data_IF_929657734525
#
_entry.id   IF_929657734525
#
_cell.length_a   1.000
_cell.length_b   1.000
_cell.length_c   1.000
_cell.angle_alpha   90.00
_cell.angle_beta   90.00
_cell.angle_gamma   90.00
#
_symmetry.space_group_name_H-M   'P 1'
#
loop_
_entity.id
_entity.type
_entity.pdbx_description
1 polymer ?
#
# COMPACT_ATOMS: atom_id res chain seq x y z
N UNK A 1 24.96 11.34 -8.69
CA UNK A 1 23.74 11.70 -7.60
C UNK A 1 23.69 11.33 -6.29
N UNK A 2 23.98 12.00 -5.47
CA UNK A 2 24.31 12.42 -4.13
C UNK A 2 23.19 11.13 -3.34
N UNK A 3 23.67 10.49 -2.16
CA UNK A 3 22.50 10.19 -1.50
C UNK A 3 21.55 11.12 -1.03
N UNK A 4 21.93 12.49 -0.46
CA UNK A 4 21.28 13.51 -0.05
C UNK A 4 20.55 13.85 -0.88
N UNK A 5 20.06 14.02 -2.07
CA UNK A 5 19.64 14.28 -3.05
C UNK A 5 18.31 13.48 -3.33
N UNK A 6 18.23 12.46 -3.06
CA UNK A 6 17.37 11.38 -3.18
C UNK A 6 16.82 11.32 -1.90
N UNK A 7 17.35 11.76 -0.84
CA UNK A 7 17.09 11.83 0.67
C UNK A 7 16.47 12.90 0.79
N UNK A 8 16.38 14.38 0.20
CA UNK A 8 15.65 15.03 0.01
C UNK A 8 14.23 15.28 -1.03
N UNK A 9 13.95 14.52 -1.83
CA UNK A 9 13.16 14.46 -2.78
C UNK A 9 12.42 13.47 -1.89
N UNK A 10 12.55 12.65 -1.38
CA UNK A 10 12.08 11.23 -0.86
C UNK A 10 11.25 12.08 0.52
N UNK A 11 11.83 13.19 1.41
CA UNK A 11 10.71 13.92 2.26
C UNK A 11 10.43 14.71 2.05
N UNK A 12 10.59 15.70 0.53
CA UNK A 12 9.66 16.44 -0.03
C UNK A 12 7.86 15.69 -0.36
N UNK A 13 8.58 14.28 -1.17
CA UNK A 13 7.80 13.99 -1.58
C UNK A 13 6.71 13.23 -0.42
N UNK A 14 6.72 12.77 1.05
CA UNK A 14 6.60 12.45 2.33
C UNK A 14 5.76 13.63 2.46
N UNK A 15 6.05 14.60 2.89
CA UNK A 15 5.69 15.85 3.10
C UNK A 15 4.58 16.35 2.59
N UNK A 16 4.50 16.61 0.84
CA UNK A 16 3.13 16.71 0.08
C UNK A 16 2.46 15.96 -0.21
N UNK A 17 2.47 14.82 0.47
CA UNK A 17 1.65 13.55 0.44
C UNK A 17 0.52 13.63 1.77
N UNK A 18 1.40 14.01 3.03
CA UNK A 18 0.84 14.26 4.40
C UNK A 18 0.03 15.69 4.20
N UNK A 19 0.33 16.57 3.25
CA UNK A 19 -0.45 18.39 2.79
C UNK A 19 -1.90 17.59 2.65
N UNK A 20 -1.33 16.91 1.51
CA UNK A 20 -2.90 16.61 0.62
C UNK A 20 -3.96 15.83 0.89
N UNK A 21 -4.11 15.59 2.24
CA UNK A 21 -5.30 15.70 2.88
C UNK A 21 -6.05 16.13 3.78
N UNK A 22 -4.96 17.52 3.36
CA UNK A 22 -6.42 19.12 4.77
C UNK A 22 -6.96 19.52 3.59
N UNK A 23 -7.97 19.83 4.10
CA UNK A 23 -9.05 20.64 3.63
C UNK A 23 -9.50 21.80 4.24
N UNK A 24 -8.45 22.92 4.57
CA UNK A 24 -9.02 24.09 4.77
C UNK A 24 -10.07 24.92 4.36
N UNK A 25 -11.24 25.00 4.99
CA UNK A 25 -12.42 25.48 4.76
C UNK A 25 -12.24 26.39 6.06
N UNK A 26 -11.92 27.89 5.51
CA UNK A 26 -12.26 28.87 6.37
C UNK A 26 -13.25 29.18 6.36
N UNK A 27 -14.54 28.73 6.60
CA UNK A 27 -15.85 29.26 6.66
C UNK A 27 -15.89 30.41 7.16
N UNK A 28 -15.27 30.51 8.64
CA UNK A 28 -16.00 31.99 9.25
C UNK A 28 -14.10 32.75 8.71
N UNK A 29 -14.79 34.38 8.48
CA UNK A 29 -13.54 34.94 7.61
C UNK A 29 -12.78 35.47 9.22
N UNK A 30 -11.96 36.23 9.19
CA UNK A 30 -11.01 36.56 10.78
C UNK A 30 -12.36 37.68 11.07
N UNK A 31 -12.76 38.26 11.98
CA UNK A 31 -13.69 39.67 12.68
C UNK A 31 -13.04 40.50 11.73
N UNK A 32 -13.99 40.98 11.07
CA UNK A 32 -13.42 42.14 10.01
C UNK A 32 -13.60 41.54 8.23
N UNK A 33 -13.88 40.48 8.40
CA UNK A 33 -13.43 39.63 6.29
C UNK A 33 -14.84 40.42 5.93
N UNK A 34 -15.23 40.49 4.89
CA UNK A 34 -16.52 40.79 4.73
C UNK A 34 -16.87 39.31 4.53
N UNK A 35 -18.75 39.08 4.59
CA UNK A 35 -19.49 38.07 3.97
C UNK A 35 -19.13 37.63 2.62
N UNK A 36 -18.52 36.25 2.49
CA UNK A 36 -17.74 36.10 1.14
C UNK A 36 -18.93 35.77 0.36
N UNK A 37 -19.23 37.03 -1.09
CA UNK A 37 -20.30 37.37 -1.63
C UNK A 37 -20.50 36.76 -3.38
N UNK A 38 -19.70 35.70 -2.87
CA UNK A 38 -19.26 34.61 -3.74
C UNK A 38 -20.27 34.03 -4.50
N UNK A 39 -20.61 33.83 -5.26
CA UNK A 39 -22.14 33.02 -5.50
C UNK A 39 -21.62 31.25 -4.79
N UNK A 40 -22.92 30.64 -4.66
CA UNK A 40 -22.44 29.42 -4.38
C UNK A 40 -21.90 28.62 -5.21
N UNK A 41 -21.37 27.59 -4.90
CA UNK A 41 -20.12 26.81 -6.27
C UNK A 41 -21.46 25.92 -6.61
N UNK A 42 -21.37 25.95 -8.60
CA UNK A 42 -22.29 25.48 -8.78
C UNK A 42 -21.68 24.09 -10.02
N UNK A 43 -20.84 23.66 -9.51
CA UNK A 43 -19.80 22.77 -10.24
C UNK A 43 -18.69 22.20 -9.12
N UNK A 44 -19.19 20.34 -9.06
CA UNK A 44 -18.47 19.71 -8.51
C UNK A 44 -17.38 18.82 -9.40
N UNK A 45 -15.83 19.14 -9.40
CA UNK A 45 -15.12 18.24 -10.15
C UNK A 45 -14.94 16.69 -9.55
N UNK A 46 -15.21 15.92 -10.28
CA UNK A 46 -14.87 14.50 -9.89
C UNK A 46 -13.82 13.56 -11.01
N UNK A 47 -12.48 13.34 -9.85
CA UNK A 47 -11.72 12.48 -11.03
C UNK A 47 -11.97 11.87 -11.61
N UNK A 48 -11.77 11.14 -13.00
CA UNK A 48 -12.76 9.69 -13.58
C UNK A 48 -11.29 8.73 -12.97
N UNK A 49 -11.98 7.80 -12.67
CA UNK A 49 -11.52 6.25 -12.30
C UNK A 49 -11.57 5.56 -13.19
N UNK A 50 -10.01 5.38 -14.10
CA UNK A 50 -9.58 4.33 -15.14
C UNK A 50 -8.98 3.21 -14.31
N UNK A 51 -10.33 1.94 -14.50
CA UNK A 51 -10.09 0.52 -13.99
C UNK A 51 -8.74 -0.26 -14.97
N UNK A 52 -8.63 0.05 -16.81
CA UNK A 52 -7.28 -0.40 -16.22
C UNK A 52 -6.51 0.95 -16.63
N UNK A 53 -5.80 1.58 -15.91
CA UNK A 53 -5.01 2.43 -15.92
C UNK A 53 -3.58 1.17 -15.63
N UNK A 54 -2.23 1.35 -16.14
CA UNK A 54 -1.53 0.74 -16.56
C UNK A 54 -0.91 0.65 -14.82
N UNK A 55 -0.85 1.59 -13.83
CA UNK A 55 -0.94 1.18 -12.29
C UNK A 55 -1.50 -0.27 -11.29
N UNK A 56 -2.47 -0.62 -12.30
CA UNK A 56 -3.53 -1.62 -12.10
C UNK A 56 -3.47 -3.01 -12.55
N UNK A 57 -2.35 -2.85 -13.52
CA UNK A 57 -1.73 -4.17 -14.45
C UNK A 57 -0.87 -4.44 -14.09
N UNK A 58 -0.42 -5.64 -14.24
CA UNK A 58 0.80 -6.90 -13.50
C UNK A 58 1.01 -7.81 -14.84
N UNK A 59 1.77 -7.78 -15.17
CA UNK A 59 2.22 -7.89 -16.81
C UNK A 59 0.78 -8.65 -17.80
N UNK A 60 0.29 -7.68 -17.74
CA UNK A 60 -0.93 -7.36 -18.66
C UNK A 60 -2.41 -7.84 -17.77
N UNK A 61 -2.30 -8.67 -17.00
CA UNK A 61 -3.43 -9.31 -16.39
C UNK A 61 -3.43 -7.90 -15.28
N UNK A 62 -4.63 -7.54 -15.33
CA UNK A 62 -5.27 -6.56 -13.83
C UNK A 62 -5.67 -7.05 -12.44
N UNK A 63 -4.96 -6.55 -11.66
CA UNK A 63 -4.30 -6.47 -10.35
C UNK A 63 -5.74 -7.86 -9.51
N UNK A 64 -6.85 -7.49 -9.42
CA UNK A 64 -7.65 -8.03 -8.74
C UNK A 64 -7.43 -9.60 -9.45
N UNK A 65 -7.34 -9.71 -10.91
CA UNK A 65 -7.60 -11.24 -11.34
C UNK A 65 -6.06 -11.72 -11.04
N UNK A 66 -4.85 -10.88 -10.90
CA UNK A 66 -3.69 -11.47 -10.91
C UNK A 66 -3.86 -12.19 -8.59
N UNK A 67 -4.55 -11.33 -8.11
CA UNK A 67 -4.59 -11.42 -6.68
C UNK A 67 -5.38 -12.75 -6.52
N UNK A 68 -6.18 -12.98 -7.00
CA UNK A 68 -7.38 -13.95 -7.23
C UNK A 68 -6.22 -15.27 -7.61
N UNK A 69 -5.91 -15.36 -8.87
CA UNK A 69 -5.34 -16.41 -9.29
C UNK A 69 -3.74 -16.53 -7.96
N UNK A 70 -3.59 -15.94 -7.88
CA UNK A 70 -2.73 -16.28 -6.21
C UNK A 70 -3.26 -17.01 -5.21
N UNK A 71 -4.64 -15.98 -4.76
CA UNK A 71 -4.97 -16.89 -3.61
C UNK A 71 -5.21 -18.39 -3.95
N UNK A 72 -5.84 -18.75 -4.88
CA UNK A 72 -5.98 -20.16 -5.48
C UNK A 72 -4.78 -21.05 -5.72
N UNK A 73 -3.46 -20.48 -6.15
CA UNK A 73 -2.19 -21.05 -6.30
C UNK A 73 -1.98 -21.32 -4.99
N UNK A 74 -2.05 -20.74 -3.76
CA UNK A 74 -1.72 -20.41 -2.52
C UNK A 74 -2.91 -21.63 -1.73
N UNK A 75 -3.83 -21.52 -1.58
CA UNK A 75 -4.34 -22.12 -1.02
C UNK A 75 -3.91 -23.98 -1.68
N UNK A 76 -3.48 -24.10 -2.93
CA UNK A 76 -3.57 -24.86 -3.45
C UNK A 76 -2.35 -25.87 -2.89
N UNK A 77 -1.28 -24.68 -2.92
CA UNK A 77 0.07 -25.18 -2.28
C UNK A 77 -0.06 -25.58 -0.68
N UNK A 78 -0.63 -24.64 0.12
CA UNK A 78 -0.73 -25.07 1.56
C UNK A 78 -1.09 -26.68 1.49
N UNK A 79 -2.63 -26.53 0.84
CA UNK A 79 -3.02 -27.99 1.00
C UNK A 79 -2.17 -28.97 0.36
N UNK A 80 -1.11 -28.84 -0.77
CA UNK A 80 -0.30 -29.92 -1.08
C UNK A 80 0.73 -30.52 0.00
N UNK A 81 1.17 -29.44 0.79
CA UNK A 81 2.55 -29.38 1.71
C UNK A 81 1.28 -30.07 2.83
N UNK A 82 0.41 -29.71 3.18
CA UNK A 82 -0.50 -30.58 4.68
C UNK A 82 -0.28 -32.32 3.92
N UNK A 83 -1.29 -32.29 3.04
CA UNK A 83 -1.25 -33.61 2.44
C UNK A 83 0.51 -34.36 2.17
N UNK A 84 1.29 -33.78 1.93
CA UNK A 84 2.62 -34.35 1.73
C UNK A 84 3.62 -34.55 3.18
N UNK A 85 3.54 -33.66 3.87
CA UNK A 85 3.65 -34.23 5.26
C UNK A 85 2.61 -34.93 6.03
N UNK A 86 1.65 -34.85 6.05
CA UNK A 86 0.28 -35.18 6.64
C UNK A 86 0.70 -36.93 6.45
N UNK A 87 1.03 -37.27 4.93
CA UNK A 87 1.34 -39.09 4.72
C UNK A 87 2.43 -39.38 4.57
N UNK A 88 3.59 -38.49 4.48
CA UNK A 88 5.04 -38.97 4.42
C UNK A 88 5.12 -39.39 6.15
N UNK A 89 4.51 -38.55 7.08
CA UNK A 89 5.03 -38.76 8.25
C UNK A 89 4.51 -40.15 8.99
N UNK A 90 5.63 -40.99 9.67
CA UNK A 90 5.76 -41.98 10.18
C UNK A 90 5.03 -41.82 11.83
N UNK A 91 3.28 -41.65 11.70
CA UNK A 91 2.37 -41.28 12.87
C UNK A 91 3.14 -42.33 14.08
N UNK A 92 3.31 -44.08 13.72
CA UNK A 92 3.17 -44.92 14.22
C UNK A 92 4.57 -44.98 15.24
N UNK A 93 5.42 -45.18 14.50
CA UNK A 93 6.71 -45.13 15.27
C UNK A 93 7.53 -44.20 16.40
N UNK A 94 6.81 -42.83 16.47
CA UNK A 94 7.22 -41.79 17.24
C UNK A 94 6.75 -42.03 18.68
N UNK A 95 7.41 -41.31 19.41
CA UNK A 95 6.51 -41.44 20.89
C UNK A 95 5.74 -40.24 21.06
N UNK A 96 4.58 -41.15 20.87
CA UNK A 96 3.12 -40.21 21.92
C UNK A 96 3.21 -38.85 21.98
N UNK A 97 4.38 -38.04 22.38
CA UNK A 97 3.63 -36.56 22.74
C UNK A 97 4.71 -35.63 21.89
N UNK A 98 5.67 -36.50 20.70
CA UNK A 98 5.73 -35.91 19.77
C UNK A 98 4.96 -35.47 18.48
N UNK A 99 4.43 -36.13 18.90
CA UNK A 99 3.66 -37.06 17.39
C UNK A 99 2.28 -35.81 17.28
N UNK A 100 1.76 -35.81 18.52
CA UNK A 100 0.80 -34.88 18.74
C UNK A 100 0.71 -33.55 18.52
N UNK A 101 2.29 -32.61 18.81
CA UNK A 101 2.67 -31.22 18.66
C UNK A 101 2.75 -30.97 17.15
N UNK A 102 3.07 -32.08 16.50
CA UNK A 102 3.11 -31.85 14.96
C UNK A 102 2.09 -31.75 14.27
N UNK A 103 1.07 -32.82 14.47
CA UNK A 103 -0.41 -32.84 14.11
C UNK A 103 -0.79 -31.55 14.44
N UNK A 104 -0.64 -31.09 15.45
CA UNK A 104 -1.48 -29.85 16.12
C UNK A 104 -0.57 -28.69 15.43
N UNK A 105 -0.08 -28.79 15.00
CA UNK A 105 1.15 -27.71 14.15
C UNK A 105 0.49 -27.75 12.42
N UNK A 106 0.33 -28.45 12.20
CA UNK A 106 0.01 -29.59 10.59
C UNK A 106 -1.16 -29.11 10.26
N UNK A 107 -2.38 -29.34 11.17
CA UNK A 107 -3.65 -28.94 11.26
C UNK A 107 -3.60 -26.92 11.56
N UNK A 108 -3.13 -26.49 12.40
CA UNK A 108 -2.76 -25.03 12.16
C UNK A 108 -2.20 -24.23 11.22
N UNK A 109 -1.26 -24.95 10.59
CA UNK A 109 -0.74 -24.49 9.44
C UNK A 109 -1.84 -25.02 8.07
N UNK A 110 -2.60 -25.94 8.13
CA UNK A 110 -3.28 -25.68 7.15
C UNK A 110 -4.58 -24.79 7.20
N UNK A 111 -5.23 -24.58 8.11
CA UNK A 111 -6.28 -23.67 8.82
C UNK A 111 -5.96 -22.32 8.73
N UNK A 112 -4.75 -21.83 9.33
CA UNK A 112 -4.49 -20.54 9.04
C UNK A 112 -4.49 -20.19 7.67
N UNK A 113 -3.19 -21.22 6.95
CA UNK A 113 -2.91 -21.26 5.43
C UNK A 113 -4.12 -20.55 4.66
N UNK A 114 -5.25 -21.64 4.99
CA UNK A 114 -6.43 -21.48 3.72
C UNK A 114 -7.12 -19.65 4.33
N UNK A 115 -6.92 -20.07 5.30
CA UNK A 115 -8.13 -18.82 6.13
C UNK A 115 -7.59 -17.24 5.28
N UNK A 116 -6.02 -17.12 5.43
CA UNK A 116 -5.09 -16.04 5.21
C UNK A 116 -5.62 -15.90 3.79
N UNK A 117 -5.42 -16.88 2.91
CA UNK A 117 -6.35 -16.67 1.77
C UNK A 117 -7.16 -16.65 1.31
N UNK A 118 -8.07 -16.99 1.84
CA UNK A 118 -9.32 -16.90 1.45
C UNK A 118 -10.10 -15.11 1.72
N UNK A 119 -9.30 -14.83 2.35
CA UNK A 119 -9.19 -13.16 2.95
C UNK A 119 -9.00 -12.56 1.76
N UNK A 120 -8.05 -13.15 0.97
CA UNK A 120 -8.02 -12.36 -0.47
C UNK A 120 -9.38 -12.58 -1.31
N UNK A 121 -9.73 -13.77 -1.32
CA UNK A 121 -11.08 -13.77 -1.89
C UNK A 121 -12.11 -13.22 -1.52
N UNK A 122 -12.35 -13.28 -0.44
CA UNK A 122 -13.09 -12.03 0.50
C UNK A 122 -13.31 -10.27 0.27
N UNK A 123 -12.18 -10.32 0.20
CA UNK A 123 -11.56 -8.84 -0.13
C UNK A 123 -12.08 -8.41 -1.30
N UNK A 124 -11.69 -9.32 -2.21
CA UNK A 124 -11.94 -9.22 -3.84
C UNK A 124 -13.55 -8.89 -3.44
N UNK A 125 -14.08 -10.01 -3.27
CA UNK A 125 -15.41 -10.27 -3.15
C UNK A 125 -16.49 -9.15 -3.05
N UNK A 126 -16.01 -8.74 -2.14
CA UNK A 126 -16.40 -7.07 -1.06
C UNK A 126 -16.03 -5.89 -1.30
N UNK A 127 -15.32 -6.02 -2.05
CA UNK A 127 -14.30 -4.67 -2.34
C UNK A 127 -13.46 -4.16 -1.24
N UNK A 128 -13.57 -4.55 -0.32
CA UNK A 128 -12.88 -4.30 1.27
C UNK A 128 -11.35 -4.57 0.93
N UNK A 129 -10.39 -3.47 0.82
CA UNK A 129 -8.98 -3.11 1.08
C UNK A 129 -8.59 -3.76 2.29
N UNK A 130 -9.10 -3.63 3.57
CA UNK A 130 -8.80 -4.16 4.83
C UNK A 130 -8.42 -5.91 5.05
N UNK A 131 -9.72 -6.78 4.04
CA UNK A 131 -9.38 -7.62 4.18
C UNK A 131 -8.52 -8.50 3.87
N UNK A 132 -7.17 -7.56 2.65
CA UNK A 132 -5.93 -8.25 1.85
C UNK A 132 -5.13 -7.88 3.27
N UNK A 133 -5.23 -6.79 4.57
CA UNK A 133 -3.81 -6.98 5.34
C UNK A 133 -3.20 -7.91 6.29
N UNK A 134 -3.81 -8.91 6.64
CA UNK A 134 -3.29 -9.76 7.31
C UNK A 134 -2.56 -11.12 6.72
N UNK A 135 -3.07 -11.46 5.09
CA UNK A 135 -2.13 -11.86 3.75
C UNK A 135 -1.05 -10.67 4.02
N UNK A 136 -0.62 -9.51 3.25
CA UNK A 136 0.48 -8.86 3.26
C UNK A 136 0.72 -8.79 5.34
N UNK A 137 0.72 -9.12 6.15
CA UNK A 137 1.70 -8.60 7.40
C UNK A 137 1.96 -10.17 7.16
N UNK A 138 1.32 -10.94 7.32
CA UNK A 138 2.13 -12.68 7.40
C UNK A 138 2.93 -12.87 6.48
N UNK A 139 2.94 -12.61 5.14
CA UNK A 139 3.41 -12.84 3.82
C UNK A 139 5.36 -12.28 3.89
N UNK A 140 4.89 -10.56 4.91
CA UNK A 140 5.99 -9.94 4.96
C UNK A 140 7.00 -10.77 5.92
N UNK A 141 6.64 -10.77 6.96
CA UNK A 141 6.89 -11.70 8.01
C UNK A 141 7.72 -12.79 7.98
N UNK A 142 6.80 -13.54 7.03
CA UNK A 142 7.63 -14.82 6.69
C UNK A 142 8.89 -14.96 5.91
N UNK A 143 8.44 -14.03 4.63
CA UNK A 143 10.03 -13.35 3.47
C UNK A 143 11.20 -13.09 4.67
N UNK A 144 10.79 -12.21 5.39
CA UNK A 144 11.81 -11.67 6.04
C UNK A 144 12.47 -12.82 6.91
N UNK A 145 11.80 -13.83 7.78
CA UNK A 145 12.11 -14.95 8.42
C UNK A 145 12.98 -15.98 7.56
N UNK A 146 12.39 -16.28 6.16
CA UNK A 146 13.13 -17.02 5.07
C UNK A 146 14.55 -16.20 4.53
N UNK A 147 14.23 -15.06 3.99
CA UNK A 147 15.50 -14.34 4.10
C UNK A 147 16.58 -14.24 5.17
N UNK A 148 16.26 -14.33 6.51
CA UNK A 148 17.03 -14.05 7.75
C UNK A 148 17.87 -15.56 7.78
N UNK A 149 16.38 -17.22 7.42
CA UNK A 149 17.82 -18.56 7.37
C UNK A 149 18.00 -18.71 6.11
N UNK A 150 18.14 -18.02 5.15
CA UNK A 150 18.97 -18.04 3.73
C UNK A 150 20.13 -17.25 4.27
N UNK A 151 20.30 -16.31 4.76
CA UNK A 151 21.48 -15.73 5.35
C UNK A 151 22.59 -16.96 6.30
N UNK A 152 21.62 -17.16 7.20
CA UNK A 152 22.50 -18.02 8.16
C UNK A 152 22.97 -19.44 7.17
N UNK A 153 22.11 -20.16 6.29
CA UNK A 153 22.29 -21.13 5.83
C UNK A 153 23.73 -21.04 4.48
N UNK A 154 23.52 -19.36 3.84
CA UNK A 154 24.64 -19.32 2.91
C UNK A 154 25.96 -19.10 4.08
N UNK A 155 25.68 -18.27 5.16
CA UNK A 155 26.91 -18.35 5.77
C UNK A 155 27.65 -19.57 6.55
N UNK A 156 26.74 -20.89 6.90
CA UNK A 156 27.18 -21.80 7.53
C UNK A 156 28.08 -22.95 6.06
N UNK A 157 27.28 -23.01 5.09
CA UNK A 157 27.96 -23.17 3.53
C UNK A 157 29.28 -22.79 3.51
N UNK A 158 29.33 -21.64 3.72
CA UNK A 158 30.98 -20.64 3.39
C UNK A 158 31.82 -21.41 4.74
N UNK A 159 31.32 -21.46 5.84
CA UNK A 159 32.07 -21.89 7.05
C UNK A 159 32.13 -23.58 6.81
N UNK A 160 31.28 -24.68 6.49
CA UNK A 160 32.00 -25.50 6.46
C UNK A 160 32.69 -26.45 4.84
N UNK A 161 32.53 -25.39 4.02
CA UNK A 161 33.43 -25.23 2.76
C UNK A 161 34.61 -24.86 3.16
N UNK A 162 34.90 -24.20 4.01
CA UNK A 162 36.20 -23.31 3.87
C UNK A 162 36.95 -23.69 5.19
N UNK A 163 36.35 -24.13 6.09
CA UNK A 163 37.00 -24.85 7.76
C UNK A 163 36.82 -26.14 7.88
N UNK A 164 35.96 -27.09 7.40
CA UNK A 164 35.47 -28.51 7.57
C UNK A 164 35.64 -29.22 6.85
N UNK A 165 35.77 -28.82 5.44
CA UNK A 165 36.46 -29.72 4.10
C UNK A 165 35.66 -30.72 4.47
N UNK A 166 34.21 -30.61 3.99
CA UNK A 166 33.41 -32.13 4.51
C UNK A 166 33.42 -32.49 2.66
N UNK A 167 32.34 -33.84 3.25
CA UNK A 167 32.49 -34.21 1.86
C UNK A 167 31.84 -33.87 0.99
N UNK A 168 31.86 -34.39 -0.01
CA UNK A 168 31.10 -33.76 -1.86
C UNK A 168 29.50 -33.59 -1.77
N UNK A 169 28.93 -34.59 -1.34
CA UNK A 169 27.89 -34.99 -0.90
C UNK A 169 26.97 -33.87 0.03
N UNK A 170 27.48 -33.70 1.00
CA UNK A 170 27.03 -32.25 1.74
C UNK A 170 26.84 -31.19 1.00
N UNK A 171 27.90 -30.96 -0.23
CA UNK A 171 28.25 -29.76 -1.26
C UNK A 171 26.52 -29.40 -2.21
N UNK A 172 26.24 -30.68 -2.74
CA UNK A 172 25.12 -30.96 -3.32
C UNK A 172 23.61 -30.72 -2.86
N UNK A 173 23.47 -31.23 -1.63
CA UNK A 173 22.69 -31.31 -0.91
C UNK A 173 22.44 -29.94 0.04
N UNK A 174 23.20 -29.06 0.21
CA UNK A 174 22.90 -27.61 0.78
C UNK A 174 22.93 -26.81 -1.13
N UNK A 175 23.38 -27.48 -2.05
CA UNK A 175 22.74 -26.33 -3.38
C UNK A 175 21.15 -26.91 -3.44
N UNK A 176 20.81 -27.71 -3.37
CA UNK A 176 19.56 -28.17 -3.60
C UNK A 176 18.43 -27.39 -2.41
N UNK A 177 18.84 -27.49 -1.50
CA UNK A 177 18.27 -26.39 -0.27
C UNK A 177 18.12 -24.66 -0.50
N UNK A 178 19.46 -23.98 -0.83
CA UNK A 178 19.36 -22.79 -1.27
C UNK A 178 18.80 -22.38 -2.48
N UNK A 179 18.89 -23.60 -3.33
CA UNK A 179 17.81 -22.80 -4.65
C UNK A 179 16.54 -22.81 -4.32
N UNK A 180 16.00 -24.40 -3.75
CA UNK A 180 14.75 -24.40 -3.38
C UNK A 180 14.08 -23.05 -2.51
N UNK A 181 14.90 -22.66 -1.19
CA UNK A 181 14.57 -21.50 -0.54
C UNK A 181 14.48 -20.25 -1.53
N UNK A 182 15.35 -20.10 -2.82
CA UNK A 182 15.12 -18.88 -3.45
C UNK A 182 13.97 -18.73 -4.31
N UNK A 183 13.36 -20.44 -4.65
CA UNK A 183 12.26 -20.28 -5.60
C UNK A 183 11.08 -20.20 -4.52
N UNK A 184 10.84 -20.30 -3.61
CA UNK A 184 10.13 -20.11 -2.17
C UNK A 184 9.85 -18.86 -2.14
N UNK A 185 10.97 -18.35 -2.01
CA UNK A 185 10.93 -16.52 -1.59
C UNK A 185 10.67 -16.07 -2.84
N UNK A 186 10.91 -16.12 -4.47
CA UNK A 186 10.42 -15.67 -5.03
C UNK A 186 9.12 -15.88 -5.44
N UNK A 187 8.63 -16.94 -5.20
CA UNK A 187 7.10 -17.10 -5.37
C UNK A 187 6.62 -16.33 -4.41
N UNK A 188 6.82 -16.05 -2.99
CA UNK A 188 6.02 -15.44 -1.87
C UNK A 188 5.86 -13.66 -2.04
N UNK A 189 6.96 -13.52 -2.47
CA UNK A 189 7.31 -12.02 -3.13
C UNK A 189 6.74 -11.77 -4.34
N UNK A 190 5.97 -12.43 -5.02
CA UNK A 190 5.06 -12.71 -6.43
C UNK A 190 3.78 -12.59 -6.09
N UNK A 191 3.34 -13.39 -5.32
CA UNK A 191 1.98 -13.40 -4.00
C UNK A 191 1.97 -12.11 -3.98
N UNK A 192 3.49 -11.39 -2.72
CA UNK A 192 2.78 -10.21 -2.13
C UNK A 192 2.22 -9.51 -2.65
N UNK A 193 3.26 -9.67 -3.77
CA UNK A 193 3.25 -7.89 -5.06
C UNK A 193 2.04 -7.82 -5.60
N UNK A 194 1.44 -9.08 -6.33
CA UNK A 194 0.36 -9.11 -6.46
C UNK A 194 -1.19 -8.18 -5.74
N UNK A 195 -0.91 -9.23 -4.40
CA UNK A 195 -1.78 -8.72 -3.50
C UNK A 195 -1.87 -7.00 -2.98
N UNK A 196 -0.61 -6.55 -2.65
CA UNK A 196 -0.16 -5.39 -2.58
C UNK A 196 -0.82 -4.45 -3.90
N UNK A 197 -0.51 -4.71 -5.19
CA UNK A 197 -1.19 -3.99 -6.14
C UNK A 197 -2.77 -3.89 -5.98
N UNK A 198 -3.54 -5.54 -5.91
CA UNK A 198 -5.00 -5.43 -5.69
C UNK A 198 -5.47 -4.40 -4.64
N UNK A 199 -4.75 -4.33 -3.40
CA UNK A 199 -5.27 -3.77 -2.53
C UNK A 199 -5.03 -2.45 -2.69
N UNK A 200 -4.14 -1.63 -3.71
CA UNK A 200 -4.00 -0.41 -4.21
C UNK A 200 -5.17 -0.22 -4.97
N UNK A 201 -5.56 -0.67 -5.84
CA UNK A 201 -6.55 -0.43 -6.58
C UNK A 201 -7.78 -0.61 -5.91
N UNK A 202 -8.22 -1.48 -5.20
CA UNK A 202 -8.89 -1.36 -4.25
C UNK A 202 -9.65 -0.24 -3.32
N UNK A 203 -8.48 0.33 -2.72
CA UNK A 203 -8.25 1.60 -2.02
C UNK A 203 -8.79 2.82 -2.60
N UNK A 204 -8.47 3.02 -4.22
CA UNK A 204 -8.48 4.05 -4.94
C UNK A 204 -9.99 3.54 -5.08
N UNK A 205 -10.40 2.78 -5.74
CA UNK A 205 -11.96 2.82 -5.78
C UNK A 205 -12.64 2.83 -4.76
N UNK A 206 -12.57 2.44 -4.18
CA UNK A 206 -13.38 2.76 -2.72
C UNK A 206 -13.19 4.10 -2.58
N UNK A 207 -12.12 4.97 -2.45
CA UNK A 207 -12.09 6.69 -2.28
C UNK A 207 -12.95 6.92 -3.63
N UNK A 208 -12.70 6.96 -4.64
CA UNK A 208 -13.46 7.14 -6.02
C UNK A 208 -14.82 6.73 -5.66
N UNK A 209 -15.47 5.71 -4.87
CA UNK A 209 -16.77 5.50 -5.16
C UNK A 209 -17.61 6.66 -4.02
N UNK A 210 -16.81 6.69 -2.59
CA UNK A 210 -17.03 7.89 -1.61
C UNK A 210 -16.91 9.29 -2.25
N UNK A 211 -16.08 9.63 -3.04
CA UNK A 211 -16.45 11.02 -3.62
C UNK A 211 -17.19 11.08 -4.56
N UNK A 212 -17.89 10.18 -5.49
CA UNK A 212 -18.70 10.20 -6.45
C UNK A 212 -20.55 10.07 -5.36
N UNK A 213 -20.26 9.30 -4.14
CA UNK A 213 -21.52 9.74 -3.14
C UNK A 213 -21.47 11.20 -2.66
N UNK A 214 -20.07 11.61 -2.47
CA UNK A 214 -20.73 13.09 -2.01
C UNK A 214 -20.97 13.89 -2.84
N UNK A 215 -20.75 14.18 -3.99
CA UNK A 215 -20.71 14.38 -5.08
C UNK A 215 -22.33 14.58 -5.74
N UNK A 216 -23.15 13.02 -5.46
CA UNK A 216 -24.44 12.91 -5.24
C UNK A 216 -25.21 13.62 -4.45
N UNK A 217 -24.68 13.25 -3.42
CA UNK A 217 -25.76 14.01 -2.08
C UNK A 217 -25.84 15.45 -2.02
N UNK A 218 -24.44 16.39 -2.41
CA UNK A 218 -24.50 17.27 -2.51
C UNK A 218 -25.71 18.33 -3.63
N UNK A 219 -25.33 17.17 -5.06
CA UNK A 219 -26.78 17.52 -5.82
C UNK A 219 -27.86 17.32 -5.25
N UNK A 220 -27.99 16.63 -4.69
CA UNK A 220 -29.62 16.42 -4.06
C UNK A 220 -29.83 17.56 -3.35
N UNK A 221 -28.95 18.21 -2.34
CA UNK A 221 -29.12 19.31 -1.35
C UNK A 221 -29.14 20.32 -2.18
N UNK A 222 -28.77 20.50 -3.39
CA UNK A 222 -28.47 21.77 -4.26
C UNK A 222 -28.70 21.72 -5.53
N UNK A 223 -30.17 21.63 -5.99
CA UNK A 223 -30.21 21.24 -6.95
C UNK A 223 -29.89 21.86 -8.43
N UNK A 224 -29.42 23.03 -8.42
CA UNK A 224 -27.96 23.36 -9.33
C UNK A 224 -27.37 23.39 -9.73
N UNK A 225 -26.48 22.50 -8.63
CA UNK A 225 -25.20 21.88 -8.78
C UNK A 225 -24.94 20.96 -9.51
N UNK A 226 -23.85 21.03 -11.14
CA UNK A 226 -23.44 19.98 -11.76
C UNK A 226 -22.34 19.20 -11.20
N UNK A 227 -22.32 17.99 -11.65
CA UNK A 227 -21.15 17.37 -10.96
C UNK A 227 -20.32 17.01 -12.68
N UNK A 228 -19.24 17.65 -12.60
CA UNK A 228 -18.17 16.88 -13.48
C UNK A 228 -17.07 16.20 -13.48
N UNK A 229 -17.48 14.87 -14.12
CA UNK A 229 -16.30 13.86 -14.11
C UNK A 229 -15.56 13.80 -15.22
N UNK A 230 -13.92 13.86 -14.91
CA UNK A 230 -12.74 14.02 -15.67
C UNK A 230 -12.92 15.03 -16.76
N UNK A 231 -13.12 16.40 -16.01
CA UNK A 231 -13.02 17.99 -16.41
C UNK A 231 -10.95 17.72 -16.06
N UNK A 232 -10.36 18.57 -17.04
CA UNK A 232 -8.84 18.72 -16.70
C UNK A 232 -9.35 19.97 -15.78
N UNK A 233 -8.63 20.30 -14.49
CA UNK A 233 -8.61 21.41 -13.44
C UNK A 233 -8.37 22.23 -14.22
N UNK A 234 -9.28 23.77 -13.88
CA UNK A 234 -8.60 24.67 -14.53
C UNK A 234 -7.07 25.06 -13.84
N UNK A 235 -6.57 25.45 -14.34
CA UNK A 235 -5.17 26.03 -14.00
C UNK A 235 -5.44 26.89 -12.40
N UNK A 236 -4.92 26.44 -11.17
CA UNK A 236 -4.99 27.35 -9.72
C UNK A 236 -5.40 28.60 -10.17
N UNK A 237 -6.39 29.53 -10.04
CA UNK A 237 -6.38 31.04 -11.10
C UNK A 237 -5.19 31.55 -10.13
N UNK A 238 -4.17 32.17 -11.02
CA UNK A 238 -3.34 32.80 -10.92
C UNK A 238 -4.65 34.07 -10.98
N UNK A 239 -4.49 34.70 -9.82
CA UNK A 239 -5.28 35.77 -9.43
C UNK A 239 -4.19 36.63 -10.38
N UNK A 240 -4.78 36.93 -11.57
CA UNK A 240 -4.35 37.96 -12.70
C UNK A 240 -4.87 39.37 -11.76
N UNK A 241 -4.05 39.62 -10.38
CA UNK A 241 -4.69 40.84 -10.22
C UNK A 241 -3.61 41.49 -10.96
N UNK A 242 -4.99 42.30 -11.94
CA UNK A 242 -4.45 43.35 -12.64
C UNK A 242 -3.55 44.34 -12.41
N UNK A 243 -2.36 44.44 -12.51
CA UNK A 243 -1.25 45.42 -12.15
C UNK A 243 -1.45 46.93 -12.86
N UNK A 244 -2.87 47.44 -12.43
CA UNK A 244 -3.06 48.40 -11.73
C UNK A 244 -2.07 49.67 -11.22
N UNK A 245 -1.30 49.51 -11.54
CA UNK A 245 0.06 50.34 -10.75
C UNK A 245 -0.64 51.94 -10.35
N UNK A 246 -1.24 52.39 -9.26
CA UNK A 246 -1.43 53.20 -8.80
C UNK A 246 -0.15 53.74 -7.51
N UNK A 247 0.39 54.45 -8.39
CA UNK A 247 1.55 55.25 -7.09
C UNK A 247 1.06 55.52 -6.06
N UNK A 248 1.53 54.89 -4.97
CA UNK A 248 2.03 55.07 -3.44
C UNK A 248 1.83 56.64 -3.51
N UNK A 249 0.84 57.37 -2.86
CA UNK A 249 1.64 58.66 -2.17
C UNK A 249 1.69 58.93 -0.85
N UNK A 250 2.92 59.10 -0.53
CA UNK A 250 3.79 59.77 0.90
C UNK A 250 3.35 59.10 2.10
N UNK A 251 4.61 58.80 2.47
CA UNK A 251 5.17 58.53 3.41
C UNK A 251 5.20 59.85 4.64
N UNK A 252 3.50 59.66 5.34
CA UNK A 252 3.78 60.81 6.22
C UNK A 252 4.11 60.16 7.94
N UNK A 253 5.54 60.88 7.91
CA UNK A 253 6.10 60.69 8.95
C UNK A 253 5.68 60.83 9.77
N UNK A 254 5.88 60.55 11.57
CA UNK A 254 5.49 60.67 12.63
C UNK A 254 6.37 61.51 13.30
N UNK A 255 5.52 62.42 13.64
CA UNK A 255 6.51 63.63 14.64
C UNK A 255 6.81 63.10 15.97
N UNK A 256 8.51 63.23 16.45
CA UNK A 256 9.14 62.90 17.69
C UNK A 256 8.20 64.05 18.64
N UNK A 257 7.59 63.50 19.57
CA UNK A 257 7.36 64.84 20.64
C UNK A 257 8.45 65.07 21.67
N UNK A 258 9.38 66.23 21.08
CA UNK A 258 10.20 66.26 22.17
C UNK A 258 9.77 67.76 22.85
N UNK A 259 9.38 67.54 24.23
CA UNK A 259 9.46 68.84 25.20
C UNK A 259 9.77 68.76 26.73
N UNK A 260 10.65 69.89 26.82
CA UNK A 260 11.28 69.53 28.12
C UNK A 260 10.59 70.19 29.14
N UNK A 261 10.54 69.84 30.27
CA UNK A 261 10.64 70.45 31.80
C UNK A 261 11.04 70.02 32.48
#
# INVERSE_FOLDING_TARGET
MSLRDTWERFYAWLKNNADSNSVSYSRFGLPGDEVDDRPPPTQIHVAEFKEDAPPFMIFGVHSIKAAVITAGIGISITVFIFLSIFFEFDWYNNKKGIDISVLVGLVLFLLVGVAIHWQIVRGVKHTQPQSLVPFIIIYSIMILSELLFLILSLNQWVVVTYIQQVEQFYHLRALFLTVMFMVVIAVQLAMLFSVIRCRNYLEKKSIHEMEMRIAERAKIESPGLKIVVGGSLPPPHTSVADSTIISSPNRTEFPTNQNPA
#
